data_IF_003849925956
#
_entry.id   IF_003849925956
#
_cell.length_a   1.000
_cell.length_b   1.000
_cell.length_c   1.000
_cell.angle_alpha   90.00
_cell.angle_beta   90.00
_cell.angle_gamma   90.00
#
_symmetry.space_group_name_H-M   'P 1'
#
loop_
_entity.id
_entity.type
_entity.pdbx_description
1 polymer ?
#
# COMPACT_ATOMS: atom_id res chain seq x y z
N UNK A 1 8.93 -0.80 18.16
CA UNK A 1 9.67 -0.60 16.70
C UNK A 1 8.69 1.07 16.39
N UNK A 2 9.01 2.16 16.29
CA UNK A 2 8.47 3.30 15.95
C UNK A 2 6.85 3.49 15.39
N UNK A 3 6.10 3.99 15.55
CA UNK A 3 5.00 4.25 14.87
C UNK A 3 5.33 5.14 13.55
N UNK A 4 5.67 4.50 12.40
CA UNK A 4 5.79 5.29 10.93
C UNK A 4 4.59 4.86 10.64
N UNK A 5 4.40 5.90 9.22
CA UNK A 5 3.45 5.54 8.85
C UNK A 5 3.73 4.03 7.75
N UNK A 6 2.84 3.10 7.30
CA UNK A 6 3.26 1.87 6.88
C UNK A 6 3.95 2.32 5.29
N UNK A 7 4.64 1.43 4.70
CA UNK A 7 5.30 1.74 3.86
C UNK A 7 4.77 0.74 2.39
N UNK A 8 5.42 -0.08 1.90
CA UNK A 8 5.18 -1.25 0.94
C UNK A 8 6.17 -1.98 1.73
N UNK A 9 5.76 -3.03 2.56
CA UNK A 9 6.40 -3.97 3.41
C UNK A 9 6.13 -5.37 3.61
N UNK A 10 6.73 -6.42 4.27
CA UNK A 10 6.39 -7.76 4.24
C UNK A 10 5.94 -7.39 5.99
N UNK A 11 4.55 -8.34 5.68
CA UNK A 11 3.94 -8.69 7.10
C UNK A 11 5.48 -9.55 7.63
N UNK A 12 4.84 -9.56 9.09
CA UNK A 12 6.18 -10.26 9.90
C UNK A 12 5.02 -11.73 10.20
N UNK A 13 6.03 -12.74 9.45
CA UNK A 13 5.61 -14.08 9.37
C UNK A 13 4.62 -14.35 10.53
N UNK A 14 3.85 -15.17 10.66
CA UNK A 14 2.50 -16.03 11.18
C UNK A 14 1.99 -15.36 12.00
N UNK A 15 1.99 -13.86 11.58
CA UNK A 15 0.33 -13.15 11.99
C UNK A 15 -0.71 -13.26 11.25
N UNK A 16 -0.90 -13.89 9.90
CA UNK A 16 -1.80 -13.62 8.91
C UNK A 16 -2.95 -12.61 8.91
N UNK A 17 -1.60 -11.33 8.97
CA UNK A 17 -1.88 -10.05 8.61
C UNK A 17 -2.26 -9.25 7.38
N UNK A 18 -2.44 -10.26 6.42
CA UNK A 18 -2.18 -10.22 4.68
C UNK A 18 -3.20 -8.88 4.84
N UNK A 19 -4.56 -9.38 4.71
CA UNK A 19 -5.49 -8.48 4.41
C UNK A 19 -5.41 -6.64 5.26
N UNK A 20 -4.99 -6.73 6.42
CA UNK A 20 -4.48 -5.28 6.87
C UNK A 20 -3.39 -4.71 6.38
N UNK A 21 -2.21 -5.47 6.12
CA UNK A 21 -1.30 -5.00 4.74
C UNK A 21 -1.79 -4.87 4.06
N UNK A 22 -2.73 -5.48 2.73
CA UNK A 22 -3.14 -5.27 1.78
C UNK A 22 -4.24 -3.93 1.55
N UNK A 23 -4.79 -3.86 2.29
CA UNK A 23 -5.45 -2.65 2.78
C UNK A 23 -4.71 -1.21 3.19
N UNK A 24 -3.35 -1.45 3.40
CA UNK A 24 -2.68 0.00 3.78
C UNK A 24 -1.91 -0.03 2.62
N UNK A 25 -1.29 -0.75 1.83
CA UNK A 25 -1.00 -0.59 0.69
C UNK A 25 -1.75 -0.50 -0.39
N UNK A 26 -2.96 -0.68 0.06
CA UNK A 26 -4.05 0.09 -1.38
C UNK A 26 -4.71 1.36 -1.08
N UNK A 27 -4.66 1.91 0.34
CA UNK A 27 -4.48 2.93 1.13
C UNK A 27 -3.44 4.39 0.68
N UNK A 28 -2.14 3.53 0.85
CA UNK A 28 -1.54 4.14 0.14
C UNK A 28 -1.38 4.59 -1.28
N UNK A 29 -1.67 3.68 -2.04
CA UNK A 29 -1.58 3.99 -3.39
C UNK A 29 -2.78 5.31 -3.99
N UNK A 30 -3.69 5.83 -3.20
CA UNK A 30 -4.79 6.46 -3.10
C UNK A 30 -4.30 7.56 -2.32
N UNK A 31 -3.35 8.02 -1.75
CA UNK A 31 -2.77 8.89 -0.51
C UNK A 31 -3.64 8.97 0.61
N UNK A 32 -3.80 8.26 0.57
CA UNK A 32 -4.15 7.84 2.51
C UNK A 32 -3.19 7.13 3.13
N UNK A 33 -2.62 7.39 4.41
CA UNK A 33 -1.61 6.85 4.57
C UNK A 33 -2.06 6.87 6.24
N UNK A 34 -1.24 5.81 7.15
CA UNK A 34 -1.54 5.27 8.66
C UNK A 34 -0.39 4.30 8.73
N UNK A 35 -0.27 4.00 9.89
CA UNK A 35 0.63 2.97 10.62
C UNK A 35 -0.53 1.29 10.30
N UNK A 36 0.60 0.45 10.31
CA UNK A 36 -0.22 -0.90 10.32
C UNK A 36 -1.21 -0.98 11.11
N UNK A 37 -0.74 -0.64 12.77
CA UNK A 37 -2.09 -0.91 13.71
C UNK A 37 -3.11 0.00 13.62
N UNK A 38 -2.98 1.14 13.14
CA UNK A 38 -4.46 1.59 12.79
C UNK A 38 -5.22 0.83 11.14
N UNK A 39 -4.33 0.39 10.54
CA UNK A 39 -5.14 -0.47 9.35
C UNK A 39 -5.80 -1.75 9.59
N UNK A 40 -5.04 -2.44 10.79
CA UNK A 40 -5.75 -3.55 11.49
C UNK A 40 -6.57 -3.68 12.21
N UNK A 41 -6.69 -1.91 13.37
CA UNK A 41 -7.33 -1.81 13.83
C UNK A 41 -9.07 -1.25 13.00
N UNK A 42 -8.85 -0.82 11.96
CA UNK A 42 -9.61 -0.35 10.70
C UNK A 42 -10.48 -1.34 10.08
N UNK A 43 -9.81 -2.26 9.64
CA UNK A 43 -9.98 -3.75 9.47
C UNK A 43 -10.54 -4.81 10.30
N UNK A 44 -10.92 -4.47 11.59
CA UNK A 44 -11.03 -5.33 12.30
C UNK A 44 -10.32 -6.48 12.67
N UNK A 45 -9.04 -6.72 12.19
CA UNK A 45 -7.89 -7.60 12.26
C UNK A 45 -7.85 -8.21 13.42
N UNK A 46 -7.91 -9.88 13.42
CA UNK A 46 -8.05 -10.55 14.50
C UNK A 46 -6.30 -11.45 14.39
N UNK A 47 -5.84 -11.32 15.66
CA UNK A 47 -4.61 -12.16 15.82
C UNK A 47 -4.88 -13.28 16.44
N UNK A 48 -3.67 -13.95 16.34
CA UNK A 48 -3.48 -15.39 16.65
C UNK A 48 -4.05 -15.37 18.61
N UNK A 49 -3.38 -14.55 19.24
CA UNK A 49 -3.56 -14.29 20.61
C UNK A 49 -4.98 -13.78 20.76
N UNK A 50 -5.70 -13.26 20.39
CA UNK A 50 -6.88 -12.81 20.10
C UNK A 50 -7.87 -13.63 19.92
N UNK A 51 -7.55 -14.44 18.82
CA UNK A 51 -8.60 -15.84 18.37
C UNK A 51 -8.06 -17.07 19.43
N UNK A 52 -7.19 -17.30 19.99
CA UNK A 52 -6.89 -17.76 21.38
C UNK A 52 -7.85 -17.42 22.31
N UNK A 53 -7.54 -16.25 22.61
CA UNK A 53 -8.29 -15.61 23.89
C UNK A 53 -9.82 -16.16 23.88
N UNK A 54 -10.92 -16.05 22.48
CA UNK A 54 -12.01 -16.71 22.59
C UNK A 54 -12.26 -17.97 22.21
N UNK A 55 -11.24 -18.22 21.78
CA UNK A 55 -11.96 -20.16 21.62
C UNK A 55 -11.40 -21.00 22.90
N UNK A 56 -10.18 -20.07 23.27
CA UNK A 56 -9.52 -21.47 24.64
C UNK A 56 -10.86 -20.82 25.75
N UNK A 57 -11.66 -21.89 26.00
CA UNK A 57 -12.22 -21.63 27.10
C UNK A 57 -11.85 -23.40 27.87
N UNK A 58 -11.79 -23.44 29.07
CA UNK A 58 -11.38 -24.72 29.33
C UNK A 58 -12.11 -25.69 29.23
N UNK A 59 -13.23 -25.82 29.02
CA UNK A 59 -14.18 -27.21 27.89
C UNK A 59 -13.78 -27.43 26.72
N UNK A 60 -13.28 -26.17 26.22
CA UNK A 60 -13.19 -26.31 24.67
C UNK A 60 -11.40 -27.01 24.88
N UNK A 61 -10.56 -27.62 25.44
CA UNK A 61 -9.00 -27.51 25.22
C UNK A 61 -9.56 -29.36 25.17
N UNK A 62 -10.74 -30.10 25.41
CA UNK A 62 -10.77 -31.43 24.93
C UNK A 62 -10.96 -31.72 23.43
N UNK A 63 -11.50 -30.34 22.47
CA UNK A 63 -12.30 -30.87 21.35
C UNK A 63 -10.76 -30.58 20.26
N UNK A 64 -10.64 -31.85 19.20
CA UNK A 64 -9.45 -31.79 18.48
C UNK A 64 -10.19 -29.89 17.24
N UNK A 65 -11.27 -29.84 17.60
CA UNK A 65 -11.43 -28.79 16.20
C UNK A 65 -11.21 -27.44 17.00
N UNK A 66 -10.56 -27.23 18.11
CA UNK A 66 -10.69 -26.09 18.47
C UNK A 66 -9.55 -25.16 17.61
N UNK A 67 -8.36 -26.44 17.48
CA UNK A 67 -7.12 -25.52 16.72
C UNK A 67 -7.84 -24.98 15.09
N UNK A 68 -8.34 -25.68 14.62
CA UNK A 68 -8.87 -25.51 13.12
C UNK A 68 -9.72 -24.07 13.32
N UNK A 69 -11.07 -23.55 14.52
CA UNK A 69 -11.35 -22.80 15.07
C UNK A 69 -10.63 -21.06 15.05
N UNK A 70 -9.24 -21.98 15.91
CA UNK A 70 -8.53 -20.47 16.19
C UNK A 70 -7.76 -20.16 14.80
N UNK A 71 -7.66 -21.43 13.76
CA UNK A 71 -6.83 -20.35 13.18
C UNK A 71 -7.80 -19.81 11.97
N UNK A 72 -9.17 -20.38 11.55
CA UNK A 72 -10.22 -19.74 10.61
C UNK A 72 -10.83 -18.31 11.24
N UNK A 73 -10.25 -18.02 12.75
CA UNK A 73 -10.83 -17.23 13.14
C UNK A 73 -9.58 -15.55 13.29
N UNK A 74 -8.84 -16.36 12.28
CA UNK A 74 -7.47 -15.51 12.33
C UNK A 74 -7.10 -14.06 11.15
N UNK A 75 -6.76 -13.08 10.64
CA UNK A 75 -6.65 -12.31 10.27
C UNK A 75 -7.46 -11.15 9.77
N UNK A 76 -7.85 -11.12 8.27
CA UNK A 76 -8.83 -9.69 8.14
C UNK A 76 -9.74 -10.39 6.80
N UNK A 77 -10.93 -10.37 7.43
CA UNK A 77 -11.86 -10.82 6.60
C UNK A 77 -12.52 -9.64 5.76
N UNK A 78 -13.17 -10.12 4.80
CA UNK A 78 -14.04 -9.36 3.53
C UNK A 78 -14.57 -8.20 4.08
N UNK A 79 -16.02 -8.35 5.47
CA UNK A 79 -16.17 -7.24 6.04
C UNK A 79 -15.05 -6.64 6.56
N UNK A 80 -13.92 -7.08 7.22
CA UNK A 80 -12.81 -5.88 7.71
C UNK A 80 -12.21 -5.36 6.76
N UNK A 81 -11.94 -5.68 5.59
CA UNK A 81 -11.96 -4.49 4.32
C UNK A 81 -12.36 -3.28 3.77
N UNK A 82 -13.82 -3.98 3.82
CA UNK A 82 -14.83 -3.29 3.53
C UNK A 82 -15.27 -1.98 4.80
N UNK A 83 -14.94 -2.26 5.89
CA UNK A 83 -15.13 -1.56 6.76
C UNK A 83 -13.35 -0.67 6.97
N UNK A 84 -12.34 -0.96 6.27
CA UNK A 84 -11.72 -0.21 6.42
C UNK A 84 -11.37 1.08 5.29
N UNK A 85 -11.86 0.32 4.25
CA UNK A 85 -12.15 1.30 2.81
C UNK A 85 -12.69 2.10 3.43
N UNK A 86 -14.18 2.17 4.14
CA UNK A 86 -15.26 2.87 4.57
C UNK A 86 -14.45 3.85 5.49
N UNK A 87 -13.95 3.14 6.65
CA UNK A 87 -13.09 4.27 7.47
C UNK A 87 -12.25 5.36 6.54
N UNK A 88 -11.92 4.59 6.04
CA UNK A 88 -10.65 6.00 5.26
C UNK A 88 -11.67 6.99 4.38
N UNK A 89 -13.02 6.73 4.12
CA UNK A 89 -13.56 7.61 3.10
C UNK A 89 -13.70 7.43 1.72
N UNK A 90 -12.93 6.41 1.37
CA UNK A 90 -13.00 5.52 0.21
C UNK A 90 -14.39 4.62 0.05
N UNK A 91 -14.66 4.67 -1.49
CA UNK A 91 -15.71 4.04 -1.96
C UNK A 91 -15.68 3.12 -2.72
N UNK A 92 -16.07 1.88 -1.51
CA UNK A 92 -15.51 -0.05 -2.71
C UNK A 92 -16.58 -0.05 -3.48
N UNK A 93 -15.96 -0.86 -4.39
CA UNK A 93 -16.49 -1.66 -5.90
C UNK A 93 -16.43 -3.01 -5.79
N UNK A 94 -17.06 -3.96 -5.52
CA UNK A 94 -16.88 -5.11 -5.22
C UNK A 94 -16.85 -6.10 -6.61
N UNK A 95 -15.60 -6.84 -6.66
CA UNK A 95 -15.36 -7.94 -7.56
C UNK A 95 -15.43 -9.02 -7.39
N UNK A 96 -16.70 -9.14 -8.35
CA UNK A 96 -17.25 -10.72 -8.43
C UNK A 96 -17.47 -11.26 -9.61
N UNK A 97 -16.25 -11.72 -10.83
CA UNK A 97 -16.63 -12.19 -11.76
C UNK A 97 -15.84 -14.01 -11.88
N UNK A 98 -17.01 -14.67 -12.88
CA UNK A 98 -16.67 -16.12 -12.78
C UNK A 98 -16.15 -16.07 -14.56
N UNK A 99 -16.15 -15.28 -15.57
CA UNK A 99 -15.28 -14.95 -16.80
C UNK A 99 -14.14 -14.44 -17.03
N UNK A 100 -12.97 -15.04 -16.77
CA UNK A 100 -11.63 -14.86 -17.02
C UNK A 100 -11.25 -13.46 -17.66
N UNK A 101 -12.02 -13.96 -19.67
CA UNK A 101 -11.64 -12.05 -20.21
C UNK A 101 -12.91 -10.95 -19.41
N UNK A 102 -13.37 -11.31 -18.87
CA UNK A 102 -14.24 -9.93 -18.65
C UNK A 102 -13.45 -9.89 -17.11
N UNK A 103 -13.25 -10.51 -16.43
CA UNK A 103 -12.33 -10.08 -15.14
C UNK A 103 -11.47 -9.80 -15.50
N UNK A 104 -10.77 -9.62 -16.52
CA UNK A 104 -9.55 -9.11 -17.01
C UNK A 104 -9.88 -7.58 -17.80
N UNK A 105 -10.88 -7.61 -18.28
CA UNK A 105 -11.45 -6.36 -18.95
C UNK A 105 -12.07 -5.14 -17.35
N UNK A 106 -12.36 -5.68 -16.46
CA UNK A 106 -12.72 -4.88 -15.71
C UNK A 106 -11.15 -4.82 -14.73
N UNK A 107 -10.78 -5.59 -14.33
CA UNK A 107 -9.10 -5.11 -13.96
C UNK A 107 -9.12 -3.91 -14.37
N UNK A 108 -8.16 -4.16 -15.79
CA UNK A 108 -7.76 -2.91 -16.44
C UNK A 108 -8.38 -1.83 -16.50
N UNK A 109 -9.97 -1.63 -16.55
CA UNK A 109 -10.78 -0.66 -16.77
C UNK A 109 -10.56 0.16 -14.90
N UNK A 110 -10.86 -0.30 -14.10
CA UNK A 110 -9.98 0.05 -12.72
C UNK A 110 -8.82 0.60 -12.24
N UNK A 111 -8.07 0.17 -13.01
CA UNK A 111 -6.35 0.33 -12.70
C UNK A 111 -6.50 2.00 -13.87
N UNK A 112 -6.67 1.55 -14.75
CA UNK A 112 -7.03 2.65 -15.83
C UNK A 112 -7.58 4.39 -15.50
N UNK A 113 -8.46 3.73 -14.50
CA UNK A 113 -9.14 4.52 -13.94
C UNK A 113 -8.63 5.24 -12.26
N UNK A 114 -7.25 4.95 -12.11
CA UNK A 114 -6.47 5.14 -10.77
C UNK A 114 -7.00 4.29 -9.77
N UNK A 115 -7.72 3.34 -9.48
CA UNK A 115 -8.26 3.08 -9.04
C UNK A 115 -7.30 1.32 -8.18
N UNK A 116 -6.97 1.49 -7.38
CA UNK A 116 -6.29 -0.31 -6.69
C UNK A 116 -7.05 -1.56 -6.31
N UNK A 117 -6.87 -2.44 -6.21
CA UNK A 117 -7.95 -3.55 -6.47
C UNK A 117 -6.79 -4.15 -5.41
N UNK A 118 -7.94 -4.46 -4.05
CA UNK A 118 -7.33 -5.55 -3.65
C UNK A 118 -8.03 -7.19 -3.87
N UNK A 119 -7.44 -7.87 -4.27
CA UNK A 119 -7.64 -8.92 -4.71
C UNK A 119 -7.78 -9.96 -3.55
N UNK A 120 -8.33 -10.95 -3.71
CA UNK A 120 -8.35 -12.41 -3.16
C UNK A 120 -7.80 -13.71 -3.75
N UNK A 121 -7.00 -14.26 -3.31
CA UNK A 121 -6.49 -15.85 -3.89
C UNK A 121 -6.66 -17.09 -2.99
N UNK A 122 -7.40 -17.81 -3.02
CA UNK A 122 -7.57 -19.33 -2.46
C UNK A 122 -6.56 -20.28 -3.01
N UNK A 123 -5.28 -20.16 -2.25
CA UNK A 123 -3.96 -20.96 -3.03
C UNK A 123 -3.46 -22.04 -2.82
N UNK A 124 -4.34 -23.23 -2.52
CA UNK A 124 -4.13 -24.26 -3.10
C UNK A 124 -5.24 -24.95 -2.35
N UNK A 125 -5.30 -26.43 -3.21
CA UNK A 125 -5.98 -27.52 -2.66
C UNK A 125 -5.92 -27.97 -1.66
N UNK A 126 -4.28 -28.10 -1.29
CA UNK A 126 -4.04 -28.96 -0.33
C UNK A 126 -3.44 -28.42 1.02
N UNK A 127 -3.18 -27.42 1.19
CA UNK A 127 -3.06 -26.66 2.38
C UNK A 127 -4.58 -26.34 2.72
N UNK A 128 -4.26 -26.33 4.30
CA UNK A 128 -5.75 -25.52 4.82
C UNK A 128 -5.64 -24.04 4.84
N UNK A 129 -5.67 -23.66 3.37
CA UNK A 129 -5.16 -21.92 3.61
C UNK A 129 -6.71 -21.46 3.71
N UNK A 130 -6.62 -20.45 4.40
CA UNK A 130 -8.01 -19.39 4.78
C UNK A 130 -7.99 -18.55 3.98
N UNK A 131 -6.71 -18.68 2.83
CA UNK A 131 -6.99 -17.72 1.94
C UNK A 131 -5.88 -16.24 1.67
N UNK A 132 -5.70 -15.45 0.93
CA UNK A 132 -4.46 -14.44 0.86
C UNK A 132 -4.90 -13.18 0.48
N UNK A 133 -4.52 -12.19 0.62
CA UNK A 133 -5.49 -10.64 -0.04
C UNK A 133 -3.85 -10.07 -0.43
N UNK A 134 -4.20 -9.60 -1.09
CA UNK A 134 -2.98 -8.45 -2.19
C UNK A 134 -3.20 -7.89 -2.58
N UNK A 135 -2.65 -6.54 -3.41
CA UNK A 135 -3.01 -6.12 -4.28
C UNK A 135 -2.45 -5.77 -5.37
N UNK A 136 -3.75 -5.53 -6.47
CA UNK A 136 -3.19 -5.03 -7.89
C UNK A 136 -2.89 -3.13 -8.08
N UNK A 137 -1.79 -2.69 -8.04
CA UNK A 137 -1.65 -1.87 -7.53
C UNK A 137 -1.42 -1.09 -9.36
N UNK A 138 -1.85 -1.47 -10.60
CA UNK A 138 -1.38 -0.74 -11.38
C UNK A 138 -1.01 -1.56 -12.76
N UNK A 139 -0.74 -1.10 -13.59
CA UNK A 139 -0.15 -1.51 -15.12
C UNK A 139 1.27 -1.31 -15.66
N UNK A 140 2.51 -1.90 -16.00
CA UNK A 140 3.55 -1.59 -16.54
C UNK A 140 3.25 -3.02 -18.21
N UNK A 141 3.25 -1.95 -19.11
CA UNK A 141 2.82 -2.85 -19.99
C UNK A 141 1.77 -3.50 -20.42
N UNK A 142 2.17 -5.43 -20.98
CA UNK A 142 1.41 -5.75 -20.72
C UNK A 142 1.60 -6.95 -19.10
N UNK A 143 1.63 -6.40 -18.36
CA UNK A 143 2.06 -6.81 -16.64
C UNK A 143 0.87 -6.32 -15.94
N UNK A 144 0.88 -6.66 -14.87
CA UNK A 144 0.21 -5.70 -13.53
C UNK A 144 1.18 -5.78 -12.56
N UNK A 145 1.20 -4.86 -11.67
CA UNK A 145 1.64 -4.52 -10.57
C UNK A 145 1.58 -5.23 -9.84
N UNK A 146 1.84 -6.19 -8.77
CA UNK A 146 1.71 -6.76 -7.84
C UNK A 146 2.32 -6.25 -6.07
N UNK A 147 1.19 -5.80 -5.16
CA UNK A 147 2.30 -5.48 -3.87
C UNK A 147 1.54 -6.71 -2.92
N UNK A 148 2.43 -7.62 -2.33
CA UNK A 148 1.95 -8.61 -2.08
C UNK A 148 2.49 -8.87 -0.24
N UNK A 149 2.40 -8.48 1.03
CA UNK A 149 2.90 -8.78 2.25
C UNK A 149 3.86 -9.73 2.45
N UNK A 150 3.26 -11.00 1.87
CA UNK A 150 3.28 -12.16 1.99
C UNK A 150 3.19 -12.90 0.74
N UNK A 151 4.40 -12.75 -0.09
CA UNK A 151 4.16 -13.56 -1.91
C UNK A 151 4.54 -14.85 -1.49
N UNK A 152 3.80 -15.95 -2.35
CA UNK A 152 3.78 -17.33 -2.17
C UNK A 152 5.45 -17.59 -2.41
N UNK A 153 6.47 -17.24 -3.67
CA UNK A 153 7.53 -17.12 -3.91
C UNK A 153 8.35 -16.45 -3.18
N UNK A 154 9.02 -16.85 -2.23
CA UNK A 154 10.26 -16.09 -1.62
C UNK A 154 11.12 -15.36 -2.91
N UNK A 155 10.80 -16.07 -4.61
CA UNK A 155 11.59 -14.98 -4.85
C UNK A 155 10.60 -13.78 -6.00
N UNK A 156 9.85 -13.82 -5.54
CA UNK A 156 8.62 -12.54 -5.85
C UNK A 156 9.04 -11.13 -4.63
N UNK A 157 9.52 -10.88 -4.42
CA UNK A 157 9.96 -9.74 -3.38
C UNK A 157 8.11 -8.65 -2.99
N UNK A 158 8.59 -7.70 -2.49
CA UNK A 158 6.58 -7.25 -1.78
C UNK A 158 6.23 -6.48 -2.99
N UNK A 159 6.70 -5.88 -3.88
CA UNK A 159 6.56 -5.10 -5.41
C UNK A 159 6.91 -6.03 -6.52
N UNK A 160 5.93 -6.89 -7.07
CA UNK A 160 6.31 -7.93 -8.41
C UNK A 160 5.42 -7.21 -9.72
N UNK A 161 6.03 -8.00 -10.69
CA UNK A 161 5.18 -8.14 -11.99
C UNK A 161 4.54 -9.51 -12.59
N UNK A 162 3.39 -9.34 -12.61
CA UNK A 162 2.75 -10.36 -13.15
C UNK A 162 1.90 -10.32 -14.44
N UNK A 163 2.27 -10.95 -15.62
CA UNK A 163 1.16 -11.43 -16.33
C UNK A 163 -0.28 -11.78 -15.84
N UNK A 164 -1.26 -11.56 -16.89
CA UNK A 164 -2.76 -11.90 -16.59
C UNK A 164 -3.09 -13.11 -16.30
N UNK A 165 -2.57 -14.64 -16.92
CA UNK A 165 -1.61 -15.82 -16.81
C UNK A 165 -1.51 -16.28 -15.52
N UNK A 166 -0.55 -15.61 -14.66
CA UNK A 166 -0.26 -15.51 -13.22
C UNK A 166 -1.38 -15.51 -12.38
N UNK A 167 -1.78 -14.12 -12.62
CA UNK A 167 -3.07 -13.46 -11.91
C UNK A 167 -4.61 -14.43 -12.01
N UNK A 168 -4.84 -14.85 -12.93
CA UNK A 168 -5.81 -15.71 -13.45
C UNK A 168 -6.06 -16.84 -13.22
N UNK A 169 -5.03 -17.92 -12.81
CA UNK A 169 -4.74 -18.61 -11.61
C UNK A 169 -4.47 -18.85 -10.79
N UNK A 170 -3.80 -17.86 -10.07
CA UNK A 170 -4.81 -17.35 -8.75
C UNK A 170 -6.08 -16.58 -8.12
N UNK A 171 -6.75 -17.05 -9.23
CA UNK A 171 -8.26 -16.73 -9.07
C UNK A 171 -9.28 -18.08 -9.61
N UNK A 172 -7.95 -19.15 -9.41
CA UNK A 172 -8.70 -20.17 -9.36
C UNK A 172 -9.26 -20.89 -7.98
N UNK A 173 -10.53 -20.96 -7.35
CA UNK A 173 -10.57 -21.05 -6.15
C UNK A 173 -10.85 -23.11 -5.83
N UNK A 174 -10.56 -23.56 -5.30
CA UNK A 174 -10.82 -24.94 -4.59
C UNK A 174 -11.55 -24.92 -3.72
N UNK A 175 -12.76 -25.80 -3.93
CA UNK A 175 -13.94 -26.72 -3.13
C UNK A 175 -13.57 -27.81 -3.20
N UNK A 176 -14.15 -28.57 -2.10
CA UNK A 176 -14.21 -30.08 -1.90
C UNK A 176 -14.07 -30.90 -3.32
N UNK A 177 -14.67 -31.24 -4.27
CA UNK A 177 -14.94 -31.65 -4.97
C UNK A 177 -14.58 -31.18 -6.61
N UNK A 178 -14.57 -29.68 -6.47
CA UNK A 178 -14.05 -28.53 -7.88
C UNK A 178 -13.10 -27.15 -7.75
N UNK A 179 -12.84 -27.41 -8.71
CA UNK A 179 -12.60 -25.69 -8.97
C UNK A 179 -13.48 -24.69 -10.04
N UNK A 180 -13.11 -23.48 -9.40
CA UNK A 180 -13.40 -22.66 -10.58
C UNK A 180 -13.03 -21.58 -10.81
N UNK A 181 -12.71 -20.52 -11.53
CA UNK A 181 -12.41 -19.34 -11.89
C UNK A 181 -13.43 -18.49 -11.21
N UNK A 182 -12.67 -17.08 -10.60
CA UNK A 182 -13.51 -16.10 -9.55
C UNK A 182 -12.61 -15.35 -9.40
N UNK A 183 -12.38 -14.16 -10.27
CA UNK A 183 -11.85 -13.06 -9.69
C UNK A 183 -12.91 -12.24 -8.99
N UNK A 184 -12.09 -12.82 -7.55
CA UNK A 184 -12.83 -11.88 -6.42
C UNK A 184 -12.04 -10.67 -5.52
N UNK A 185 -13.08 -9.83 -5.04
CA UNK A 185 -11.95 -8.52 -4.36
C UNK A 185 -13.04 -7.28 -4.46
N UNK A 186 -11.88 -6.22 -4.30
CA UNK A 186 -12.28 -4.57 -3.97
C UNK A 186 -11.41 -3.70 -4.92
N UNK A 187 -11.91 -3.18 -5.76
CA UNK A 187 -11.62 -1.66 -6.55
C UNK A 187 -12.10 -0.12 -5.05
N UNK A 188 -10.53 0.21 -4.91
CA UNK A 188 -10.85 1.29 -3.97
C UNK A 188 -10.69 2.50 -4.63
N UNK A 189 -11.54 3.11 -4.44
CA UNK A 189 -11.83 4.77 -5.13
C UNK A 189 -11.46 5.60 -4.28
N UNK A 190 -10.51 6.95 -4.31
CA UNK A 190 -10.20 7.67 -3.81
C UNK A 190 -11.70 8.58 -3.51
N UNK A 191 -11.98 9.46 -3.04
CA UNK A 191 -12.71 10.76 -3.16
C UNK A 191 -11.75 11.76 -3.50
N UNK A 192 -10.73 11.65 -3.48
CA UNK A 192 -10.36 13.05 -4.10
C UNK A 192 -9.47 12.72 -5.10
N UNK A 193 -9.72 12.14 -5.98
CA UNK A 193 -9.02 11.54 -7.10
C UNK A 193 -7.91 11.25 -7.55
N UNK A 194 -7.19 11.11 -5.85
CA UNK A 194 -5.55 11.29 -6.16
C UNK A 194 -5.32 9.68 -5.64
N UNK A 195 -4.32 9.49 -6.51
CA UNK A 195 -3.76 8.14 -7.14
C UNK A 195 -2.43 7.95 -7.91
N UNK A 196 -1.84 7.10 -7.09
CA UNK A 196 -0.38 6.56 -7.58
C UNK A 196 -0.77 5.67 -9.15
N UNK A 197 -1.37 4.92 -8.90
CA UNK A 197 -1.66 3.76 -9.98
C UNK A 197 -1.77 3.86 -11.16
N UNK A 198 -1.74 5.11 -11.87
CA UNK A 198 -1.31 5.19 -12.88
C UNK A 198 -0.06 5.77 -13.57
N UNK A 199 0.95 6.54 -12.05
CA UNK A 199 2.35 6.46 -12.42
C UNK A 199 3.29 5.43 -11.75
N UNK A 200 2.59 4.69 -10.78
CA UNK A 200 3.34 4.10 -10.58
C UNK A 200 4.67 2.89 -11.41
N UNK A 201 3.72 2.59 -12.40
CA UNK A 201 4.87 1.63 -13.58
C UNK A 201 6.37 2.89 -13.73
N UNK A 202 6.29 3.98 -13.73
CA UNK A 202 7.33 5.06 -13.84
C UNK A 202 8.24 4.54 -12.82
N UNK A 203 8.39 4.64 -11.68
CA UNK A 203 9.48 4.57 -10.02
C UNK A 203 9.56 2.82 -9.97
N UNK A 204 8.80 1.83 -10.46
CA UNK A 204 9.14 0.85 -10.23
C UNK A 204 10.71 0.13 -10.51
N UNK A 205 11.19 0.89 -11.38
CA UNK A 205 12.76 0.41 -11.41
C UNK A 205 13.45 0.76 -9.94
N UNK A 206 13.22 2.22 -9.52
CA UNK A 206 13.73 2.34 -8.50
C UNK A 206 13.43 1.85 -6.83
N UNK A 207 11.55 1.73 -6.94
CA UNK A 207 10.88 0.89 -6.01
C UNK A 207 11.91 -1.11 -5.90
N UNK A 208 12.07 -1.27 -7.10
CA UNK A 208 12.75 -2.47 -7.21
C UNK A 208 14.56 -2.86 -6.52
N UNK A 209 14.61 -1.67 -6.38
CA UNK A 209 16.37 -1.76 -6.18
C UNK A 209 16.67 -1.04 -4.25
N UNK A 210 15.84 0.11 -4.19
CA UNK A 210 16.00 0.71 -2.97
C UNK A 210 14.96 0.06 -2.22
N UNK A 211 14.87 -0.91 -1.23
CA UNK A 211 14.29 -1.02 0.15
C UNK A 211 13.71 -0.38 1.27
N UNK A 212 14.67 0.84 1.49
CA UNK A 212 14.30 1.98 2.13
C UNK A 212 13.16 2.86 1.61
N UNK A 213 13.68 3.23 0.70
CA UNK A 213 12.74 3.58 -0.16
C UNK A 213 10.93 3.16 -0.68
N UNK A 214 10.81 1.69 -0.09
CA UNK A 214 9.58 0.95 -0.17
C UNK A 214 9.04 1.23 0.90
N UNK A 215 10.05 0.66 2.26
CA UNK A 215 9.47 0.70 3.84
C UNK A 215 9.33 1.83 3.74
N UNK A 216 9.62 3.13 3.41
CA UNK A 216 9.45 4.51 4.13
C UNK A 216 8.62 5.52 3.44
N UNK A 217 8.07 4.97 2.07
CA UNK A 217 7.04 5.13 1.41
C UNK A 217 5.85 6.10 2.12
N UNK A 218 5.41 5.31 2.95
CA UNK A 218 4.16 5.95 3.48
C UNK A 218 4.64 7.28 4.50
N UNK A 219 5.94 7.24 4.88
CA UNK A 219 6.15 8.53 5.99
C UNK A 219 6.53 9.62 4.62
N UNK A 220 7.51 9.07 3.69
CA UNK A 220 7.30 10.50 2.93
C UNK A 220 6.10 10.97 2.25
N UNK A 221 4.69 9.95 1.97
CA UNK A 221 3.97 10.58 1.70
C UNK A 221 2.81 11.11 2.49
N UNK A 222 3.42 10.88 3.85
CA UNK A 222 2.46 11.58 5.27
C UNK A 222 3.29 12.84 5.00
N UNK A 223 4.20 13.18 5.20
CA UNK A 223 5.01 14.59 4.94
C UNK A 223 4.22 15.39 3.93
N UNK A 224 4.20 15.26 2.17
CA UNK A 224 3.72 15.43 1.47
C UNK A 224 2.65 15.90 1.32
N UNK A 225 1.84 15.25 1.98
CA UNK A 225 0.10 15.43 2.42
C UNK A 225 -0.23 16.88 3.31
N UNK A 226 0.60 17.12 4.27
CA UNK A 226 0.84 18.43 4.84
C UNK A 226 1.65 19.39 3.94
N UNK A 227 2.27 19.17 3.69
CA UNK A 227 3.27 20.48 2.52
C UNK A 227 2.53 20.92 1.12
N UNK A 228 2.07 19.69 0.34
CA UNK A 228 1.53 20.20 -0.72
C UNK A 228 -0.41 20.31 -0.86
N UNK A 229 -0.69 20.96 -1.69
CA UNK A 229 -2.26 20.67 -2.06
C UNK A 229 -2.07 19.68 -2.88
N UNK A 230 -3.84 19.73 -3.08
CA UNK A 230 -4.07 17.91 -3.62
C UNK A 230 -4.41 18.05 -5.26
N UNK A 231 -4.39 19.16 -6.16
CA UNK A 231 -4.85 19.10 -7.53
C UNK A 231 -4.45 20.52 -8.45
N UNK A 232 -4.04 20.57 -9.40
CA UNK A 232 -3.79 21.04 -10.57
C UNK A 232 -4.68 21.87 -11.06
N UNK A 233 -6.00 21.81 -10.38
CA UNK A 233 -6.87 22.30 -10.68
C UNK A 233 -7.10 23.99 -10.84
N UNK A 234 -6.57 24.60 -10.15
CA UNK A 234 -6.27 26.36 -9.88
C UNK A 234 -5.26 26.84 -10.31
N UNK A 235 -5.56 27.56 -11.57
CA UNK A 235 -4.95 28.68 -11.98
C UNK A 235 -3.74 29.56 -10.87
N UNK A 236 -2.74 29.72 -10.77
CA UNK A 236 -1.36 29.22 -9.45
C UNK A 236 -1.08 28.41 -8.81
N UNK A 237 -1.35 27.08 -9.14
CA UNK A 237 -0.11 26.19 -8.98
C UNK A 237 1.17 26.35 -9.22
N UNK A 238 2.22 25.41 -8.88
CA UNK A 238 3.74 24.66 -8.58
C UNK A 238 3.42 23.63 -8.95
N UNK A 239 3.92 22.89 -9.51
CA UNK A 239 4.30 20.97 -9.54
C UNK A 239 5.19 20.74 -9.05
N UNK A 240 4.54 19.53 -8.32
CA UNK A 240 6.33 19.33 -7.22
C UNK A 240 7.21 18.90 -7.96
N UNK A 241 7.80 18.35 -9.03
CA UNK A 241 8.65 18.57 -10.08
C UNK A 241 9.60 19.74 -10.53
N UNK A 242 8.50 20.97 -10.72
CA UNK A 242 9.40 22.36 -10.77
C UNK A 242 9.89 22.33 -9.48
N UNK A 243 8.91 22.66 -8.05
CA UNK A 243 9.12 22.87 -6.69
C UNK A 243 10.58 22.21 -6.39
N UNK A 244 10.42 21.08 -6.54
CA UNK A 244 12.22 20.11 -6.18
C UNK A 244 13.49 20.66 -7.46
N UNK A 245 13.09 20.98 -8.32
CA UNK A 245 13.78 21.38 -9.19
C UNK A 245 14.71 22.73 -8.89
N UNK A 246 13.51 23.49 -8.84
CA UNK A 246 14.32 24.54 -7.71
C UNK A 246 14.90 25.05 -6.93
N UNK A 247 14.10 24.23 -5.90
CA UNK A 247 14.75 24.53 -4.65
C UNK A 247 15.87 23.63 -3.95
N UNK A 248 15.32 22.14 -4.24
CA UNK A 248 16.65 21.18 -3.47
C UNK A 248 18.05 21.53 -3.23
N UNK A 249 18.28 22.65 -3.92
CA UNK A 249 19.58 23.37 -3.53
C UNK A 249 20.10 24.21 -2.80
N UNK A 250 19.10 24.96 -2.58
CA UNK A 250 19.16 25.97 -1.63
C UNK A 250 18.08 25.03 0.09
N UNK A 251 17.76 23.75 -0.47
CA UNK A 251 17.60 22.83 0.67
C UNK A 251 18.48 22.13 1.63
N UNK A 252 19.67 21.42 0.42
CA UNK A 252 20.94 21.01 0.46
C UNK A 252 21.73 22.25 1.21
N UNK A 253 22.23 23.07 1.03
CA UNK A 253 22.74 24.36 1.64
C UNK A 253 22.98 24.63 2.84
N UNK A 254 21.19 25.02 3.14
CA UNK A 254 20.81 25.04 4.33
C UNK A 254 20.92 24.11 5.65
N UNK A 255 19.92 23.28 5.08
CA UNK A 255 20.60 21.42 5.98
C UNK A 255 21.52 21.48 6.18
N UNK A 256 22.26 21.74 5.32
CA UNK A 256 24.00 21.30 5.80
C UNK A 256 24.60 22.24 6.18
N UNK A 257 23.90 23.64 6.11
CA UNK A 257 24.78 24.87 6.95
C UNK A 257 24.27 24.28 8.87
N UNK A 258 23.20 24.18 8.95
CA UNK A 258 22.91 23.69 10.05
C UNK A 258 23.32 22.51 11.07
N UNK A 259 23.75 21.68 9.95
CA UNK A 259 23.89 20.34 9.97
C UNK A 259 25.22 19.75 10.08
N UNK A 260 26.24 20.06 10.23
CA UNK A 260 27.67 20.17 9.49
C UNK A 260 27.79 18.56 9.64
N UNK A 261 27.35 17.76 10.28
CA UNK A 261 27.78 16.43 10.49
C UNK A 261 27.44 15.26 9.21
N UNK A 262 26.01 15.62 8.40
CA UNK A 262 25.26 15.47 7.53
C UNK A 262 25.68 15.60 6.27
N UNK A 263 26.45 14.49 5.98
CA UNK A 263 26.56 14.73 4.20
C UNK A 263 25.90 15.26 3.38
N UNK A 264 26.31 15.85 2.22
CA UNK A 264 25.47 16.55 1.18
C UNK A 264 24.59 15.72 0.72
N UNK A 265 25.30 14.42 0.27
CA UNK A 265 24.79 13.53 -0.75
C UNK A 265 23.49 12.92 -0.14
N UNK A 266 23.82 12.34 1.16
CA UNK A 266 22.74 11.96 2.45
C UNK A 266 21.17 12.79 2.05
N UNK A 267 21.48 14.06 2.56
CA UNK A 267 20.15 15.15 2.19
C UNK A 267 19.28 15.06 0.40
N UNK A 268 20.38 15.15 -0.26
CA UNK A 268 20.41 14.76 -1.66
C UNK A 268 19.40 13.52 -2.18
N UNK A 269 19.67 12.09 -1.23
CA UNK A 269 18.77 11.27 -1.37
C UNK A 269 17.60 11.03 -1.14
N UNK A 270 17.51 11.89 0.50
CA UNK A 270 16.45 12.27 0.87
C UNK A 270 15.06 13.15 0.02
N UNK A 271 15.56 14.05 -0.66
CA UNK A 271 15.06 14.76 -1.36
C UNK A 271 14.75 14.40 -2.47
N UNK A 272 15.38 13.54 -3.68
CA UNK A 272 15.07 12.82 -4.43
C UNK A 272 13.98 11.87 -4.24
N UNK A 273 13.89 11.20 -2.97
CA UNK A 273 12.57 10.39 -2.31
C UNK A 273 11.86 10.88 -2.13
N UNK A 274 11.75 12.34 -1.68
CA UNK A 274 10.51 13.34 -1.60
C UNK A 274 9.85 13.74 -2.99
N UNK A 275 10.98 13.76 -4.05
CA UNK A 275 10.45 14.40 -5.25
C UNK A 275 9.63 12.77 -6.03
N UNK A 276 10.44 12.08 -6.10
CA UNK A 276 9.92 10.93 -6.67
C UNK A 276 8.46 10.32 -5.73
N UNK A 277 7.94 10.58 -4.75
CA UNK A 277 6.67 9.84 -3.72
C UNK A 277 5.80 11.26 -4.46
N UNK A 278 6.16 12.75 -4.46
CA UNK A 278 5.48 13.62 -5.04
C UNK A 278 5.21 13.83 -6.17
N UNK A 279 5.99 13.60 -7.43
CA UNK A 279 5.98 13.17 -8.55
C UNK A 279 4.60 12.01 -9.10
N UNK A 280 5.05 10.87 -7.96
CA UNK A 280 3.92 9.58 -8.53
C UNK A 280 2.63 10.19 -8.36
N UNK A 281 2.39 10.71 -7.41
CA UNK A 281 0.81 11.38 -6.66
C UNK A 281 0.57 12.51 -7.61
N UNK A 282 1.27 13.09 -8.52
CA UNK A 282 1.41 14.53 -9.01
C UNK A 282 0.76 15.41 -7.91
N UNK A 283 1.46 15.38 -7.31
CA UNK A 283 1.30 16.78 -6.17
C UNK A 283 1.42 18.12 -6.82
N UNK A 284 0.88 19.49 -6.45
CA UNK A 284 1.21 20.53 -7.25
C UNK A 284 0.61 21.67 -5.57
N UNK A 285 1.63 22.55 -5.28
CA UNK A 285 1.22 23.78 -4.40
C UNK A 285 0.37 24.93 -4.77
N UNK A 286 -0.20 25.61 -4.20
CA UNK A 286 -0.38 26.66 -4.41
C UNK A 286 0.80 27.82 -4.28
N UNK A 287 0.91 28.43 -5.06
CA UNK A 287 1.74 29.20 -4.93
C UNK A 287 1.68 30.66 -3.55
N UNK A 288 0.45 30.78 -3.14
CA UNK A 288 0.07 31.63 -2.35
C UNK A 288 0.18 30.99 -0.73
N UNK A 289 0.97 29.28 -0.58
CA UNK A 289 1.25 28.52 0.35
C UNK A 289 2.79 27.95 0.08
N UNK A 290 3.82 28.63 -0.55
CA UNK A 290 4.96 28.49 -1.31
C UNK A 290 6.37 28.52 0.16
N UNK A 291 5.65 29.72 0.60
CA UNK A 291 6.67 30.17 1.80
C UNK A 291 6.40 28.91 3.01
N UNK A 292 5.00 28.52 2.96
CA UNK A 292 4.92 27.46 4.51
C UNK A 292 5.69 26.22 3.63
N UNK A 293 5.61 25.81 2.49
CA UNK A 293 6.06 24.59 2.01
C UNK A 293 7.40 24.61 1.91
N UNK A 294 7.92 25.73 1.97
CA UNK A 294 9.67 25.96 1.78
C UNK A 294 10.12 25.75 3.66
N UNK A 295 9.43 26.68 4.72
CA UNK A 295 9.41 26.09 5.51
C UNK A 295 9.89 24.73 6.05
N UNK A 296 8.54 24.19 5.79
CA UNK A 296 8.06 23.22 6.14
C UNK A 296 8.87 21.52 5.65
N UNK A 297 9.34 22.31 4.74
CA UNK A 297 10.65 20.96 3.84
C UNK A 297 11.85 21.06 4.64
N UNK A 298 11.83 22.54 4.88
CA UNK A 298 13.48 22.35 5.84
C UNK A 298 13.26 21.97 6.51
N UNK A 299 12.14 22.24 7.61
CA UNK A 299 12.04 21.17 9.08
C UNK A 299 11.86 19.68 9.03
N UNK A 300 11.00 18.94 7.97
CA UNK A 300 11.14 17.69 7.65
C UNK A 300 12.71 17.32 6.94
N UNK A 301 13.18 18.17 6.49
CA UNK A 301 14.48 17.70 5.90
C UNK A 301 15.86 17.51 7.25
N UNK A 302 15.52 18.71 8.14
CA UNK A 302 16.56 19.27 9.33
C UNK A 302 16.19 17.79 9.95
N UNK A 303 15.05 17.11 10.62
CA UNK A 303 14.55 16.24 11.43
C UNK A 303 14.95 15.02 10.83
N UNK A 304 14.55 14.53 9.39
CA UNK A 304 15.14 13.06 8.97
C UNK A 304 16.75 12.89 8.88
N UNK A 305 17.62 14.42 8.61
CA UNK A 305 18.87 13.99 8.72
C UNK A 305 19.83 13.66 10.40
N UNK A 306 18.60 13.77 11.13
CA UNK A 306 19.37 13.61 12.48
C UNK A 306 18.65 12.13 12.81
N UNK A 307 18.04 11.24 12.28
CA UNK A 307 16.72 9.95 12.64
C UNK A 307 18.70 9.00 11.86
N UNK A 308 19.63 8.38 12.79
CA UNK A 308 20.38 7.46 12.21
C UNK A 308 19.68 5.96 11.41
#
# INVERSE_FOLDING_TARGET
>A
MYDKPLGFEYQPDYEGSCGAYALGHALNLVAITGEIDNFKNSSNYTSITRSVKKNLKWYNFLNRNTYQKISSDVGTSERGILSGIKKAKCTSVLIDNYSETESQKLLDEYLDNGSPVILYANWDKNEEDDGHWYVCAGKSGDKYIIIDSAPLLASKGVISLYAWIEISRRSIVFDEDSSYFQLYGFAVQPKDNISAVPHLHKVLPQLFRDEPLREWWGYYLEDLRYIFDKTETVDNVISSKDFFTKYSRTFIENVSFWNPDVEKSRIQKELNNYSLVAETYNFALSKSRMDEALISFTVALTTASQVE
#
